data_IF_858411589514
#
_entry.id   IF_858411589514
#
_cell.length_a   1.000
_cell.length_b   1.000
_cell.length_c   1.000
_cell.angle_alpha   90.00
_cell.angle_beta   90.00
_cell.angle_gamma   90.00
#
_symmetry.space_group_name_H-M   'P 1'
#
loop_
_entity.id
_entity.type
_entity.pdbx_description
1 polymer ?
#
# COMPACT_ATOMS: atom_id res chain seq x y z
N UNK A 1 68.72 34.12 -4.73
CA UNK A 1 68.40 32.92 -4.36
C UNK A 1 66.81 33.37 -3.96
N UNK A 2 65.93 32.83 -4.77
CA UNK A 2 64.70 32.88 -5.15
C UNK A 2 63.61 31.88 -4.75
N UNK A 3 63.54 31.07 -2.97
CA UNK A 3 62.74 30.11 -3.44
C UNK A 3 61.36 30.25 -3.24
N UNK A 4 61.16 29.90 -4.67
CA UNK A 4 59.31 29.57 -4.94
C UNK A 4 59.06 28.76 -4.62
N UNK A 5 57.91 29.01 -2.68
CA UNK A 5 57.70 28.00 -1.87
C UNK A 5 56.88 27.55 -2.81
N UNK A 6 56.51 26.50 -3.98
CA UNK A 6 55.21 26.17 -4.68
C UNK A 6 54.94 25.36 -3.57
N UNK A 7 53.65 26.07 -2.63
CA UNK A 7 52.77 25.71 -2.04
C UNK A 7 52.11 24.06 -2.32
N UNK A 8 52.57 23.01 -2.07
CA UNK A 8 51.78 21.60 -2.02
C UNK A 8 50.38 22.40 -1.96
N UNK A 9 49.82 21.73 -3.05
CA UNK A 9 48.32 21.80 -2.51
C UNK A 9 48.23 20.24 -1.64
N UNK A 10 47.49 20.70 -0.34
CA UNK A 10 47.58 18.98 0.46
C UNK A 10 46.57 18.19 0.07
N UNK A 11 46.66 17.30 -1.08
CA UNK A 11 45.75 16.14 -1.34
C UNK A 11 44.73 16.18 -0.29
N UNK A 12 44.73 15.74 1.17
CA UNK A 12 44.43 15.38 2.06
C UNK A 12 43.29 16.35 2.68
N UNK A 13 43.45 17.49 2.47
CA UNK A 13 42.35 18.62 2.41
C UNK A 13 41.25 18.56 1.65
N UNK A 14 41.40 18.41 0.67
CA UNK A 14 40.39 17.79 -0.88
C UNK A 14 39.70 16.91 -0.36
N UNK A 15 40.21 15.59 0.21
CA UNK A 15 39.26 14.62 0.09
C UNK A 15 38.05 14.92 1.17
N UNK A 16 38.60 15.49 2.38
CA UNK A 16 37.99 15.96 3.62
C UNK A 16 36.35 17.13 3.44
N UNK A 17 36.37 17.78 2.19
CA UNK A 17 35.36 18.27 1.68
C UNK A 17 34.10 18.06 1.16
N UNK A 18 34.29 16.34 0.92
CA UNK A 18 32.88 15.75 0.17
C UNK A 18 31.63 15.60 1.48
N UNK A 19 31.06 16.53 1.24
CA UNK A 19 29.96 16.65 1.98
C UNK A 19 29.05 16.03 1.24
N UNK A 20 28.80 14.74 1.48
CA UNK A 20 27.81 13.30 1.50
C UNK A 20 26.64 14.80 2.39
N UNK A 21 26.05 14.71 1.40
CA UNK A 21 24.38 15.03 2.11
C UNK A 21 24.22 13.66 2.80
N UNK A 22 24.05 13.71 4.24
CA UNK A 22 23.64 12.88 5.26
C UNK A 22 21.71 12.83 4.83
N UNK A 23 21.46 11.64 4.14
CA UNK A 23 20.15 11.75 3.43
C UNK A 23 19.65 10.36 4.69
N UNK A 24 18.99 10.38 5.60
CA UNK A 24 18.31 9.65 6.37
C UNK A 24 18.23 8.11 5.98
N UNK A 25 18.45 7.24 5.61
CA UNK A 25 17.98 5.81 5.04
C UNK A 25 16.59 5.57 4.90
N UNK A 26 16.09 6.08 5.86
CA UNK A 26 14.53 6.07 5.12
C UNK A 26 13.56 7.26 5.04
N UNK A 27 14.41 8.30 3.96
CA UNK A 27 14.27 9.15 3.07
C UNK A 27 14.41 8.31 1.71
N UNK A 28 15.11 7.48 1.84
CA UNK A 28 16.13 7.05 0.80
C UNK A 28 14.46 6.33 0.40
N UNK A 29 13.86 4.96 0.87
CA UNK A 29 13.28 4.03 1.40
C UNK A 29 12.07 4.76 1.31
N UNK A 30 11.41 5.74 1.76
CA UNK A 30 10.07 6.49 1.40
C UNK A 30 9.82 7.09 0.40
N UNK A 31 10.86 7.49 -0.70
CA UNK A 31 11.30 7.85 -2.09
C UNK A 31 10.90 6.62 -2.85
N UNK A 32 11.26 5.33 -2.58
CA UNK A 32 11.47 4.11 -3.19
C UNK A 32 9.88 3.98 -3.52
N UNK A 33 9.63 3.98 -2.06
CA UNK A 33 8.03 3.22 -1.95
C UNK A 33 6.73 4.25 -2.52
N UNK A 34 7.48 5.26 -2.50
CA UNK A 34 6.20 6.49 -2.98
C UNK A 34 6.47 6.45 -4.72
N UNK A 35 7.66 6.11 -5.63
CA UNK A 35 8.18 5.95 -6.72
C UNK A 35 7.00 4.49 -7.24
N UNK A 36 7.23 3.10 -6.34
CA UNK A 36 6.48 1.74 -6.84
C UNK A 36 4.80 2.56 -6.60
N UNK A 37 4.18 3.33 -5.39
CA UNK A 37 3.10 3.63 -5.64
C UNK A 37 2.63 4.08 -6.51
N UNK A 38 3.15 5.55 -7.46
CA UNK A 38 2.73 6.09 -8.33
C UNK A 38 3.12 5.20 -9.52
N UNK A 39 4.05 4.34 -9.96
CA UNK A 39 3.82 3.57 -10.65
C UNK A 39 2.80 2.38 -10.82
N UNK A 40 2.45 1.87 -9.84
CA UNK A 40 1.46 0.80 -9.27
C UNK A 40 0.14 1.49 -9.75
N UNK A 41 -0.26 2.32 -9.19
CA UNK A 41 -1.21 3.70 -9.33
C UNK A 41 -1.81 3.64 -11.08
N UNK A 42 -0.35 4.04 -11.88
CA UNK A 42 -0.66 4.39 -13.13
C UNK A 42 -0.41 3.25 -13.64
N UNK A 43 0.00 2.38 -13.66
CA UNK A 43 -0.21 0.77 -14.05
C UNK A 43 -1.92 0.44 -14.15
N UNK A 44 -2.25 0.60 -13.09
CA UNK A 44 -3.93 0.36 -12.61
C UNK A 44 -4.74 0.94 -13.86
N UNK A 45 -4.32 3.15 -13.47
CA UNK A 45 -5.65 3.21 -13.86
C UNK A 45 -5.62 3.05 -15.76
N UNK A 46 -4.22 2.64 -16.15
CA UNK A 46 -4.04 2.18 -17.96
C UNK A 46 -4.91 0.95 -18.32
N UNK A 47 -4.49 0.11 -17.09
CA UNK A 47 -4.74 -1.05 -17.40
C UNK A 47 -6.61 -1.95 -17.62
N UNK A 48 -7.23 -1.22 -18.27
CA UNK A 48 -8.62 -1.80 -17.83
C UNK A 48 -9.15 -3.25 -18.26
N UNK A 49 -7.70 -4.44 -17.97
CA UNK A 49 -8.30 -5.74 -17.85
C UNK A 49 -9.19 -5.87 -16.80
N UNK A 50 -10.34 -6.83 -16.88
CA UNK A 50 -11.03 -7.41 -15.67
C UNK A 50 -9.98 -7.71 -14.90
N UNK A 51 -10.13 -8.07 -13.93
CA UNK A 51 -9.45 -8.65 -12.46
C UNK A 51 -9.40 -9.72 -13.14
N UNK A 52 -8.41 -10.82 -12.61
CA UNK A 52 -7.77 -12.03 -12.58
C UNK A 52 -8.91 -12.60 -11.45
N UNK A 53 -9.11 -14.18 -11.83
CA UNK A 53 -10.18 -15.40 -11.67
C UNK A 53 -10.40 -15.24 -9.91
N UNK A 54 -9.13 -15.08 -9.51
CA UNK A 54 -8.50 -15.35 -8.19
C UNK A 54 -9.60 -13.55 -7.36
N UNK A 55 -9.13 -12.84 -8.17
CA UNK A 55 -8.80 -11.02 -7.35
C UNK A 55 -10.96 -10.99 -7.47
N UNK A 56 -11.16 -11.56 -9.02
CA UNK A 56 -12.68 -11.51 -8.97
C UNK A 56 -13.75 -12.25 -7.94
N UNK A 57 -12.91 -13.33 -7.26
CA UNK A 57 -13.76 -14.06 -6.28
C UNK A 57 -13.63 -13.48 -5.18
N UNK A 58 -12.81 -13.01 -4.78
CA UNK A 58 -12.53 -11.98 -3.37
C UNK A 58 -13.27 -10.71 -3.81
N UNK A 59 -13.31 -10.20 -4.85
CA UNK A 59 -13.96 -8.81 -4.71
C UNK A 59 -15.70 -9.59 -4.37
N UNK A 60 -16.13 -10.25 -5.40
CA UNK A 60 -17.31 -11.11 -5.25
C UNK A 60 -17.68 -11.26 -3.83
N UNK A 61 -16.97 -12.10 -3.23
CA UNK A 61 -16.67 -12.16 -1.36
C UNK A 61 -17.08 -10.87 -0.85
N UNK A 62 -16.25 -9.80 -1.21
CA UNK A 62 -15.90 -9.10 0.25
C UNK A 62 -17.77 -8.05 -0.76
N UNK A 63 -17.99 -7.59 -1.69
CA UNK A 63 -19.36 -7.44 -1.93
C UNK A 63 -20.13 -7.80 -1.16
N UNK A 64 -21.16 -9.21 -1.06
CA UNK A 64 -21.68 -10.22 -0.33
C UNK A 64 -21.61 -10.00 1.18
N UNK A 65 -20.38 -9.91 2.05
CA UNK A 65 -20.34 -9.49 3.01
C UNK A 65 -20.41 -7.83 3.47
N UNK A 66 -20.40 -7.09 2.39
CA UNK A 66 -20.79 -5.71 2.50
C UNK A 66 -22.28 -6.03 2.48
N UNK A 67 -22.84 -6.19 1.77
CA UNK A 67 -24.14 -6.30 1.58
C UNK A 67 -24.93 -6.73 2.88
N UNK A 68 -25.06 -8.00 3.50
CA UNK A 68 -25.00 -8.12 4.77
C UNK A 68 -25.23 -7.21 5.99
N UNK A 69 -24.17 -6.38 5.92
CA UNK A 69 -23.85 -4.93 6.24
C UNK A 69 -24.93 -4.14 6.00
N UNK A 70 -25.85 -3.85 4.98
CA UNK A 70 -26.36 -3.10 4.76
C UNK A 70 -27.89 -3.26 5.39
N UNK A 71 -28.42 -4.23 6.58
CA UNK A 71 -29.37 -4.43 7.02
C UNK A 71 -28.97 -5.78 8.27
N UNK A 72 -28.13 -4.95 8.97
CA UNK A 72 -27.22 -5.53 10.26
C UNK A 72 -28.55 -6.11 11.29
N UNK A 73 -29.23 -7.62 11.06
CA UNK A 73 -29.51 -7.96 12.77
C UNK A 73 -28.49 -8.76 13.45
N UNK A 74 -27.61 -7.75 14.60
CA UNK A 74 -27.14 -8.49 15.85
C UNK A 74 -27.79 -9.31 16.60
N UNK A 75 -29.25 -9.14 17.14
CA UNK A 75 -29.39 -10.22 17.81
C UNK A 75 -30.66 -10.91 17.17
N UNK A 76 -29.96 -11.14 15.91
CA UNK A 76 -30.77 -12.58 15.13
C UNK A 76 -29.89 -13.56 14.88
N UNK A 77 -30.33 -14.85 15.36
CA UNK A 77 -28.98 -15.87 14.95
C UNK A 77 -29.18 -16.27 13.79
N UNK A 78 -30.19 -16.05 13.33
CA UNK A 78 -30.06 -16.39 11.62
C UNK A 78 -29.19 -15.43 10.79
N UNK A 79 -29.75 -14.49 11.15
CA UNK A 79 -28.83 -13.36 10.58
C UNK A 79 -26.82 -13.47 10.68
N UNK A 80 -26.12 -13.99 12.28
CA UNK A 80 -25.39 -14.93 11.56
C UNK A 80 -24.76 -16.00 11.16
N UNK A 81 -25.63 -16.95 11.25
CA UNK A 81 -25.82 -18.10 10.45
C UNK A 81 -25.71 -17.73 8.75
N UNK A 82 -26.33 -16.73 8.10
CA UNK A 82 -25.98 -16.53 7.09
C UNK A 82 -24.93 -15.26 6.77
N UNK A 83 -24.48 -14.65 7.82
CA UNK A 83 -23.36 -14.18 7.62
C UNK A 83 -22.15 -15.30 7.56
N UNK A 84 -22.00 -16.18 8.20
CA UNK A 84 -21.06 -17.63 8.05
C UNK A 84 -20.90 -18.21 7.05
N UNK A 85 -22.45 -18.26 6.56
CA UNK A 85 -22.14 -19.48 5.51
C UNK A 85 -21.61 -18.63 4.05
N UNK A 86 -21.38 -17.14 4.01
CA UNK A 86 -20.72 -16.40 3.00
C UNK A 86 -19.41 -16.84 2.73
N UNK A 87 -18.75 -17.19 3.95
CA UNK A 87 -17.54 -17.74 3.57
C UNK A 87 -17.02 -18.63 3.32
N UNK A 88 -16.07 -18.73 2.45
CA UNK A 88 -15.52 -20.18 1.38
C UNK A 88 -14.67 -21.00 2.78
N UNK A 89 -14.58 -22.20 2.84
CA UNK A 89 -14.12 -23.03 4.00
C UNK A 89 -12.36 -22.78 3.93
N UNK A 90 -11.92 -22.98 2.86
CA UNK A 90 -10.54 -22.65 2.59
C UNK A 90 -9.48 -21.05 3.29
N UNK A 91 -10.82 -20.26 3.29
CA UNK A 91 -10.55 -19.14 3.74
C UNK A 91 -10.95 -17.97 4.98
N UNK A 92 -10.43 -17.26 5.79
CA UNK A 92 -10.93 -17.34 7.01
C UNK A 92 -11.54 -15.64 6.52
N UNK A 93 -13.31 -15.74 7.19
CA UNK A 93 -14.09 -14.85 6.88
C UNK A 93 -13.86 -12.78 7.34
N UNK A 94 -12.83 -13.32 8.00
CA UNK A 94 -11.98 -11.86 8.52
C UNK A 94 -11.62 -11.13 7.45
N UNK A 95 -10.71 -11.75 6.76
CA UNK A 95 -10.62 -10.69 5.52
C UNK A 95 -11.59 -10.04 4.71
N UNK A 96 -12.62 -10.44 4.55
CA UNK A 96 -14.01 -9.96 3.84
C UNK A 96 -14.41 -8.91 5.06
N UNK A 97 -14.67 -9.34 6.06
CA UNK A 97 -14.65 -8.32 7.45
C UNK A 97 -14.05 -6.86 7.56
N UNK A 98 -12.95 -7.26 7.36
CA UNK A 98 -11.98 -6.12 7.27
C UNK A 98 -11.95 -5.11 5.94
N UNK A 99 -12.86 -5.82 4.62
CA UNK A 99 -13.00 -4.54 3.83
C UNK A 99 -14.53 -3.92 3.96
N UNK A 100 -15.36 -4.18 4.96
CA UNK A 100 -16.59 -3.28 5.32
C UNK A 100 -16.64 -1.94 5.69
N UNK A 101 -15.64 -1.43 6.34
CA UNK A 101 -15.32 -0.29 6.57
C UNK A 101 -15.19 0.85 5.66
N UNK A 102 -14.11 -0.17 4.90
CA UNK A 102 -14.06 0.18 3.33
C UNK A 102 -15.14 0.96 2.40
N UNK A 103 -16.03 -0.46 2.11
CA UNK A 103 -16.97 0.18 1.32
C UNK A 103 -17.83 0.49 1.87
N UNK A 104 -18.24 0.63 3.21
CA UNK A 104 -19.15 2.00 3.67
C UNK A 104 -18.64 2.96 3.69
N UNK A 105 -17.30 3.62 3.74
CA UNK A 105 -16.50 4.63 3.73
C UNK A 105 -16.72 5.41 1.82
N UNK A 106 -16.75 4.33 0.86
CA UNK A 106 -16.65 4.66 -0.39
C UNK A 106 -17.44 4.73 -0.98
N UNK A 107 -18.67 3.73 -0.56
CA UNK A 107 -19.97 4.07 -1.07
C UNK A 107 -20.66 4.52 -0.85
N UNK A 108 -21.57 4.71 0.91
CA UNK A 108 -22.45 5.12 1.47
C UNK A 108 -22.14 6.80 0.94
N UNK A 109 -21.39 7.42 -0.04
CA UNK A 109 -21.41 8.60 -0.25
C UNK A 109 -22.12 8.60 -1.60
N UNK A 110 -22.68 8.11 -2.09
CA UNK A 110 -23.54 7.75 -3.65
C UNK A 110 -25.24 7.28 -3.56
#
# INVERSE_FOLDING_TARGET
MNFIIQTAENPKLKIQNRKTRFIPDGSILALIWIAICIFDISWILLNNAPPGWDQGDHLTRAVNYWGMFQNPDFFDGEWWTKLWRLSPGYRSPFVYLMTIPFFIFIWSKR
#
